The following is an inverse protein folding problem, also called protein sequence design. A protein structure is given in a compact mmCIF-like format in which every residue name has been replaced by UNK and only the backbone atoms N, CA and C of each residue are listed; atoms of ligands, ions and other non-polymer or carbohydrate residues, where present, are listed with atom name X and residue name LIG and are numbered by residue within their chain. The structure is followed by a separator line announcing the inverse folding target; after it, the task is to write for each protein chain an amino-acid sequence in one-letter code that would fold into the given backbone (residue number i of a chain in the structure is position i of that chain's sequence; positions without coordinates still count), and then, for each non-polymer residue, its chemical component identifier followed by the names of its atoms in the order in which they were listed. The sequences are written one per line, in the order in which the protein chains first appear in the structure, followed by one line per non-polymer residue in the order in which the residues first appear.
data_IF_375969989835
#
_entry.id   IF_375969989835
#
_cell.length_a   1.000
_cell.length_b   1.000
_cell.length_c   1.000
_cell.angle_alpha   90.00
_cell.angle_beta   90.00
_cell.angle_gamma   90.00
#
_symmetry.space_group_name_H-M   'P 1'
#
loop_
_entity.id
_entity.type
_entity.pdbx_description
1 polymer ?
#
# COMPACT_ATOMS: atom_id res chain seq x y z
N UNK A 1 -3.50 11.13 -4.88
CA UNK A 1 -5.11 10.70 -4.20
C UNK A 1 -5.60 9.70 -3.96
N UNK A 2 -5.63 8.93 -2.69
CA UNK A 2 -5.79 7.75 -2.48
C UNK A 2 -7.89 7.75 -2.99
N UNK A 3 -7.67 6.85 -3.86
CA UNK A 3 -8.94 6.89 -4.34
C UNK A 3 -9.79 6.05 -3.40
N UNK A 4 -11.14 6.79 -3.14
CA UNK A 4 -12.15 6.14 -1.91
C UNK A 4 -12.90 4.67 -2.44
N UNK A 5 -12.18 3.51 -1.82
CA UNK A 5 -12.81 1.96 -2.22
C UNK A 5 -13.98 1.76 -1.57
N UNK A 6 -15.09 1.81 -2.56
CA UNK A 6 -16.35 1.63 -2.31
C UNK A 6 -16.24 0.28 -1.49
N UNK A 7 -17.03 0.16 -0.45
CA UNK A 7 -17.54 -0.92 0.40
C UNK A 7 -17.94 -2.06 -0.26
N UNK A 8 -18.29 -1.75 -1.60
CA UNK A 8 -19.20 -3.01 -2.26
C UNK A 8 -18.13 -3.54 -3.28
N UNK A 9 -16.93 -3.43 -3.21
CA UNK A 9 -16.12 -4.30 -4.15
C UNK A 9 -15.66 -4.93 -3.16
N UNK A 10 -15.57 -5.10 -1.75
CA UNK A 10 -14.95 -6.01 -1.19
C UNK A 10 -16.07 -7.30 -1.15
N UNK A 11 -17.17 -7.07 -1.16
CA UNK A 11 -18.43 -8.24 -1.37
C UNK A 11 -17.97 -8.75 -2.84
N UNK A 12 -17.93 -8.43 -4.17
CA UNK A 12 -17.54 -8.24 -5.33
C UNK A 12 -16.45 -9.53 -5.07
N UNK A 13 -15.09 -9.38 -4.43
CA UNK A 13 -13.84 -9.83 -4.46
C UNK A 13 -14.12 -11.47 -4.06
N UNK A 14 -14.70 -10.68 -2.80
CA UNK A 14 -15.76 -12.35 -2.18
C UNK A 14 -16.50 -13.49 -2.69
N UNK A 15 -17.57 -12.83 -3.89
CA UNK A 15 -18.15 -13.59 -4.90
C UNK A 15 -17.23 -13.83 -5.58
N UNK A 16 -15.87 -13.39 -6.05
CA UNK A 16 -15.06 -13.90 -7.18
C UNK A 16 -14.04 -14.94 -6.72
N UNK A 17 -14.24 -15.11 -5.31
CA UNK A 17 -13.06 -15.76 -4.38
C UNK A 17 -13.48 -16.59 -3.35
N UNK A 18 -14.42 -17.57 -3.76
CA UNK A 18 -15.22 -18.15 -2.52
C UNK A 18 -15.10 -19.06 -1.41
N UNK A 19 -13.69 -18.87 -1.59
CA UNK A 19 -12.71 -19.57 -0.35
C UNK A 19 -11.99 -18.47 0.47
N UNK A 20 -12.14 -16.88 0.20
CA UNK A 20 -11.94 -16.30 0.96
C UNK A 20 -12.99 -15.27 1.55
N UNK A 21 -12.74 -14.61 2.78
CA UNK A 21 -13.15 -13.43 3.44
C UNK A 21 -12.41 -12.63 3.73
N UNK A 22 -13.01 -11.05 3.64
CA UNK A 22 -12.48 -9.88 3.63
C UNK A 22 -13.12 -8.73 5.21
N UNK A 23 -12.17 -8.46 5.60
CA UNK A 23 -12.49 -7.34 7.15
C UNK A 23 -11.84 -6.60 6.83
N UNK A 24 -12.45 -5.13 7.24
CA UNK A 24 -11.42 -3.64 6.86
C UNK A 24 -12.15 -3.20 8.23
N UNK A 25 -10.96 -3.23 8.92
CA UNK A 25 -10.59 -2.66 10.50
C UNK A 25 -10.87 -1.19 10.10
N UNK A 26 -10.70 -0.36 10.73
CA UNK A 26 -11.05 1.35 11.20
C UNK A 26 -10.15 1.43 12.52
N UNK A 27 -9.01 2.47 12.60
CA UNK A 27 -8.37 2.78 13.66
C UNK A 27 -9.33 3.80 14.26
N UNK A 28 -10.07 3.45 15.68
CA UNK A 28 -10.77 4.98 16.71
C UNK A 28 -9.72 5.18 17.75
N UNK A 29 -9.10 6.04 17.29
CA UNK A 29 -8.25 6.78 18.71
C UNK A 29 -8.53 7.68 19.59
N UNK A 30 -10.33 7.44 19.83
CA UNK A 30 -10.52 8.38 21.18
C UNK A 30 -10.85 6.77 21.92
N UNK A 31 -11.25 5.30 21.60
CA UNK A 31 -11.21 4.15 22.35
C UNK A 31 -9.57 3.67 22.05
N UNK A 32 -8.75 3.94 21.09
CA UNK A 32 -7.78 2.79 20.99
C UNK A 32 -7.93 1.71 20.75
N UNK A 33 -9.01 1.05 20.07
CA UNK A 33 -9.18 0.44 19.42
C UNK A 33 -9.72 -0.05 18.25
N UNK A 34 -8.97 -0.82 17.57
CA UNK A 34 -9.40 -1.02 16.45
C UNK A 34 -11.14 -1.72 15.77
N UNK A 35 -11.92 -0.50 15.20
CA UNK A 35 -13.69 -1.07 15.20
C UNK A 35 -13.49 -1.18 13.21
N UNK A 36 -14.55 -2.56 13.20
CA UNK A 36 -14.50 -3.02 12.57
C UNK A 36 -15.38 -2.02 11.54
N UNK A 37 -15.43 -1.88 10.27
CA UNK A 37 -16.12 -0.77 8.72
C UNK A 37 -16.79 -2.10 7.87
N UNK A 38 -16.01 -2.70 7.88
CA UNK A 38 -16.80 -3.94 6.97
C UNK A 38 -16.37 -5.28 7.51
N UNK A 39 -17.16 -6.04 7.79
CA UNK A 39 -17.16 -7.86 8.11
C UNK A 39 -17.81 -8.66 7.61
N UNK A 40 -16.85 -9.48 6.90
CA UNK A 40 -17.69 -10.31 5.90
C UNK A 40 -18.96 -11.47 6.41
N UNK A 41 -20.01 -11.79 6.03
CA UNK A 41 -20.53 -12.49 6.52
C UNK A 41 -20.38 -14.04 6.08
N UNK A 42 -18.81 -14.48 5.56
CA UNK A 42 -18.97 -15.45 5.33
C UNK A 42 -17.71 -16.13 5.85
N UNK A 43 -17.69 -16.15 7.04
CA UNK A 43 -16.87 -16.33 8.57
C UNK A 43 -16.20 -17.67 8.17
N UNK A 44 -16.79 -18.38 7.46
CA UNK A 44 -16.60 -19.66 7.53
C UNK A 44 -15.38 -20.17 6.26
N UNK A 45 -14.85 -19.32 5.77
CA UNK A 45 -14.27 -19.66 4.08
C UNK A 45 -12.97 -20.18 4.80
N UNK A 46 -11.99 -20.68 3.82
CA UNK A 46 -10.78 -21.35 4.07
C UNK A 46 -9.67 -20.16 4.73
N UNK A 47 -9.71 -18.91 3.89
CA UNK A 47 -8.77 -17.87 4.22
C UNK A 47 -9.48 -16.35 4.84
N UNK A 48 -9.21 -15.73 5.39
CA UNK A 48 -9.51 -14.50 6.31
C UNK A 48 -8.46 -13.35 5.86
N UNK A 49 -8.77 -12.41 5.27
CA UNK A 49 -8.32 -11.53 5.05
C UNK A 49 -8.45 -10.29 6.06
N UNK A 50 -7.69 -10.11 6.79
CA UNK A 50 -7.46 -8.12 7.70
C UNK A 50 -7.00 -7.07 7.23
N UNK A 51 -7.69 -5.92 6.80
CA UNK A 51 -7.46 -5.01 6.40
C UNK A 51 -7.55 -4.11 7.24
N UNK A 52 -6.40 -3.04 7.26
CA UNK A 52 -6.15 -1.67 8.18
C UNK A 52 -6.71 -0.52 7.32
N UNK A 53 -7.85 0.84 7.75
CA UNK A 53 -8.01 1.25 6.52
C UNK A 53 -7.38 2.62 7.41
N UNK A 54 -6.15 3.00 6.39
CA UNK A 54 -4.90 4.02 6.67
C UNK A 54 -5.82 5.30 6.75
N UNK A 55 -6.47 5.38 6.12
CA UNK A 55 -7.42 6.76 6.19
C UNK A 55 -9.02 7.03 6.30
N UNK A 56 -9.53 7.63 7.11
CA UNK A 56 -11.07 7.59 6.93
C UNK A 56 -12.23 6.86 5.58
N UNK A 57 -12.91 6.03 5.71
CA UNK A 57 -13.55 5.35 4.99
C UNK A 57 -14.32 6.09 5.02
N UNK A 58 -14.79 7.02 4.24
CA UNK A 58 -16.32 7.84 4.27
C UNK A 58 -17.02 6.71 4.15
N UNK A 59 -17.82 6.53 5.41
CA UNK A 59 -19.75 6.27 5.13
C UNK A 59 -19.70 6.93 3.63
N UNK A 60 -20.03 6.07 2.63
CA UNK A 60 -21.46 7.04 1.83
C UNK A 60 -22.50 6.89 2.07
N UNK A 61 -23.05 7.67 2.72
CA UNK A 61 -24.41 7.79 3.06
C UNK A 61 -25.02 6.96 2.58
N UNK A 62 -25.65 6.07 3.05
CA UNK A 62 -26.73 4.96 2.29
C UNK A 62 -27.77 6.12 2.06
N UNK A 63 -27.85 6.29 0.43
CA UNK A 63 -29.01 7.27 -0.41
C UNK A 63 -28.68 7.62 -1.40
N UNK A 64 -26.75 8.50 -1.61
CA UNK A 64 -26.49 9.34 -2.28
C UNK A 64 -25.39 9.47 -3.00
N UNK A 65 -24.96 8.27 -3.31
CA UNK A 65 -24.47 7.62 -5.02
C UNK A 65 -25.40 8.30 -6.06
N UNK A 66 -26.16 9.37 -5.83
CA UNK A 66 -26.67 9.98 -7.56
C UNK A 66 -25.65 9.73 -8.18
N UNK A 67 -26.15 9.57 -9.91
CA UNK A 67 -25.24 9.75 -10.62
C UNK A 67 -24.89 11.16 -11.13
N UNK A 68 -24.23 11.72 -9.75
CA UNK A 68 -23.77 13.22 -10.54
C UNK A 68 -22.20 12.98 -10.47
N UNK A 69 -21.78 13.68 -11.63
CA UNK A 69 -20.43 13.63 -12.19
C UNK A 69 -19.68 13.87 -10.48
N UNK A 70 -18.39 12.82 -9.61
CA UNK A 70 -17.62 13.45 -8.96
C UNK A 70 -17.56 14.51 -9.72
N UNK A 71 -17.06 15.95 -8.99
CA UNK A 71 -16.19 16.79 -9.47
C UNK A 71 -14.99 16.73 -8.59
N UNK A 72 -14.15 16.39 -9.77
CA UNK A 72 -12.39 16.62 -9.03
C UNK A 72 -12.32 18.39 -8.34
N UNK A 73 -11.61 18.01 -7.79
CA UNK A 73 -11.38 19.58 -7.02
C UNK A 73 -9.94 19.06 -6.74
N UNK A 74 -9.03 19.59 -8.05
CA UNK A 74 -7.34 19.92 -8.33
C UNK A 74 -7.09 20.95 -7.47
N UNK A 75 -6.04 20.61 -6.64
CA UNK A 75 -4.86 20.78 -6.07
C UNK A 75 -4.62 22.36 -6.75
N UNK A 76 -4.81 23.59 -5.92
CA UNK A 76 -4.36 24.59 -6.48
C UNK A 76 -3.27 25.19 -5.49
N UNK A 77 -2.29 25.72 -6.61
CA UNK A 77 -0.94 26.14 -6.54
C UNK A 77 -0.59 27.29 -5.48
N UNK A 78 0.33 26.88 -4.34
CA UNK A 78 0.29 27.27 -2.83
C UNK A 78 -0.78 26.98 -1.99
N UNK A 79 -1.72 26.19 -1.86
CA UNK A 79 -2.83 26.24 -1.00
C UNK A 79 -2.83 24.61 -0.46
N UNK A 80 -2.93 23.36 -1.55
CA UNK A 80 -2.86 22.35 -1.15
C UNK A 80 -2.40 21.28 -2.40
N UNK A 81 -1.06 22.12 -3.51
CA UNK A 81 -0.25 21.72 -4.01
C UNK A 81 0.62 20.34 -3.77
N UNK A 82 0.90 20.23 -2.24
CA UNK A 82 1.46 19.14 -1.53
C UNK A 82 0.34 18.09 -0.89
N UNK A 83 0.59 17.15 -1.04
CA UNK A 83 -0.03 16.36 -0.12
C UNK A 83 0.87 15.41 1.10
N UNK A 84 0.69 15.79 2.18
CA UNK A 84 1.65 15.36 2.90
C UNK A 84 1.03 14.56 3.85
N UNK A 85 2.01 13.62 4.06
CA UNK A 85 1.25 12.55 4.96
C UNK A 85 1.19 12.87 6.71
N UNK A 86 0.16 13.06 7.03
CA UNK A 86 -0.17 13.81 8.42
C UNK A 86 0.30 12.65 9.44
N UNK A 87 -0.38 11.37 9.35
CA UNK A 87 -0.69 10.27 10.23
C UNK A 87 0.36 9.31 10.55
N UNK A 88 1.81 9.89 10.83
CA UNK A 88 3.07 9.35 11.50
C UNK A 88 2.95 8.26 12.48
N UNK A 89 2.26 8.16 13.16
CA UNK A 89 1.73 6.70 14.03
C UNK A 89 1.21 6.11 13.35
N UNK A 90 0.42 5.83 12.23
CA UNK A 90 0.65 4.85 11.09
C UNK A 90 1.92 4.62 10.02
N UNK A 91 2.78 4.62 10.32
CA UNK A 91 4.03 4.74 9.47
C UNK A 91 4.41 3.29 9.96
N UNK A 92 4.59 2.56 9.10
CA UNK A 92 5.35 1.18 9.32
C UNK A 92 7.04 1.46 8.50
N UNK A 93 8.05 1.25 9.80
CA UNK A 93 9.37 1.39 9.20
C UNK A 93 9.56 0.47 8.12
N UNK A 94 10.06 0.91 7.45
CA UNK A 94 10.83 -0.59 6.14
C UNK A 94 11.95 -0.09 5.85
N UNK A 95 12.94 -1.06 6.52
CA UNK A 95 14.36 -0.49 5.69
C UNK A 95 14.99 -0.42 4.37
N UNK A 96 14.01 -0.97 3.60
CA UNK A 96 13.78 -0.98 2.25
C UNK A 96 13.00 -1.03 1.40
N UNK A 97 12.51 -1.01 0.28
CA UNK A 97 11.52 -0.45 -0.64
C UNK A 97 12.00 -1.15 -2.12
N UNK A 98 11.36 -1.90 -2.74
CA UNK A 98 11.30 -2.13 -3.87
C UNK A 98 10.22 -1.85 -4.76
N UNK A 99 11.10 -0.81 -5.65
CA UNK A 99 10.41 -0.17 -6.61
C UNK A 99 10.35 -1.14 -8.02
N UNK A 100 8.96 -1.24 -8.58
CA UNK A 100 8.81 -2.36 -9.73
C UNK A 100 8.54 -1.59 -10.87
N UNK A 101 8.22 -1.66 -12.14
CA UNK A 101 7.96 -1.35 -13.71
C UNK A 101 7.31 -2.30 -14.56
N UNK A 102 6.30 -2.57 -14.58
CA UNK A 102 5.80 -3.51 -16.14
C UNK A 102 5.14 -3.04 -17.08
N UNK A 103 5.94 -3.54 -18.16
CA UNK A 103 5.27 -3.40 -19.61
C UNK A 103 4.61 -4.60 -20.04
N UNK A 104 3.68 -4.01 -20.79
CA UNK A 104 2.59 -5.30 -21.24
C UNK A 104 2.28 -4.76 -22.07
N UNK A 105 1.69 -5.89 -23.30
CA UNK A 105 1.37 -5.99 -24.83
C UNK A 105 -0.40 -6.38 -24.65
N UNK A 106 -0.74 -5.44 -25.34
CA UNK A 106 -2.31 -5.37 -26.01
C UNK A 106 -2.28 -6.31 -27.14
N UNK A 107 -3.23 -7.69 -26.59
CA UNK A 107 -3.41 -8.76 -26.89
C UNK A 107 -5.30 -8.89 -27.38
N UNK A 108 -5.34 -8.32 -28.49
CA UNK A 108 -6.87 -8.28 -29.59
C UNK A 108 -7.55 -10.02 -28.93
N UNK A 109 -8.65 -9.65 -28.08
CA UNK A 109 -9.33 -10.61 -27.76
C UNK A 109 -10.71 -10.98 -28.21
N UNK A 110 -11.77 -11.51 -28.80
CA UNK A 110 -13.02 -11.40 -29.06
C UNK A 110 -13.64 -12.88 -28.18
N UNK A 111 -13.66 -12.18 -26.97
CA UNK A 111 -14.06 -13.79 -25.81
C UNK A 111 -15.61 -13.09 -25.36
N UNK A 112 -16.51 -13.85 -24.92
CA UNK A 112 -18.06 -13.31 -24.17
C UNK A 112 -17.10 -13.65 -23.18
N UNK A 113 -17.35 -12.80 -22.13
CA UNK A 113 -17.21 -12.67 -20.41
C UNK A 113 -18.45 -12.77 -19.69
N UNK A 114 -18.90 -13.76 -19.94
CA UNK A 114 -20.53 -13.56 -19.57
C UNK A 114 -21.56 -13.32 -20.37
N UNK A 115 -22.64 -13.57 -20.62
CA UNK A 115 -23.97 -13.38 -21.13
C UNK A 115 -23.78 -11.57 -22.19
N UNK A 116 -23.24 -10.67 -21.12
CA UNK A 116 -23.33 -9.37 -22.18
C UNK A 116 -22.25 -8.57 -22.10
N UNK A 117 -21.19 -9.07 -21.42
CA UNK A 117 -20.15 -8.45 -21.70
C UNK A 117 -18.75 -9.13 -22.79
N UNK A 118 -17.71 -8.36 -23.56
CA UNK A 118 -17.07 -8.50 -24.43
C UNK A 118 -15.74 -8.36 -24.20
N UNK A 119 -14.90 -9.45 -23.94
CA UNK A 119 -13.85 -9.01 -23.35
C UNK A 119 -12.90 -8.54 -25.15
N UNK A 120 -12.66 -7.28 -25.28
CA UNK A 120 -12.26 -6.89 -26.80
C UNK A 120 -10.85 -7.25 -26.76
N UNK A 121 -9.28 -6.92 -25.38
CA UNK A 121 -8.28 -6.74 -25.38
C UNK A 121 -7.49 -8.02 -24.06
N UNK A 122 -6.96 -8.27 -24.37
CA UNK A 122 -6.09 -8.60 -22.92
C UNK A 122 -4.51 -8.14 -22.96
N UNK A 123 -4.80 -7.38 -21.56
CA UNK A 123 -2.91 -7.64 -21.43
C UNK A 123 -2.20 -8.23 -20.89
N UNK A 124 -0.97 -8.70 -21.28
CA UNK A 124 -0.49 -9.64 -20.79
C UNK A 124 1.06 -8.69 -20.68
N UNK A 125 1.48 -9.05 -19.65
CA UNK A 125 3.08 -8.54 -19.10
C UNK A 125 3.86 -9.35 -20.30
N UNK A 126 4.58 -8.27 -20.63
CA UNK A 126 6.10 -8.85 -21.14
C UNK A 126 7.47 -8.66 -20.62
N UNK A 127 7.45 -7.55 -19.92
CA UNK A 127 8.66 -7.63 -19.27
C UNK A 127 8.43 -6.24 -17.83
N UNK A 128 9.78 -6.66 -16.49
CA UNK A 128 9.34 -5.93 -16.08
C UNK A 128 10.99 -5.43 -15.81
N UNK A 129 11.19 -4.04 -15.01
CA UNK A 129 11.89 -3.49 -13.82
C UNK A 129 12.14 -3.19 -12.88
N UNK A 130 13.05 -4.14 -11.85
CA UNK A 130 12.57 -3.27 -10.31
C UNK A 130 14.14 -2.83 -10.15
N UNK A 131 13.73 -2.49 -8.78
CA UNK A 131 15.56 -1.95 -7.93
C UNK A 131 14.59 -2.37 -6.82
N UNK A 132 15.72 -2.33 -5.43
CA UNK A 132 15.66 -2.74 -4.37
C UNK A 132 16.45 -1.28 -4.06
N UNK A 133 15.61 -0.29 -3.01
CA UNK A 133 15.94 1.09 -2.50
C UNK A 133 16.22 1.16 -0.79
N UNK A 134 17.07 1.53 -0.40
CA UNK A 134 17.59 0.93 1.13
C UNK A 134 17.57 2.27 2.16
N UNK A 135 16.52 2.62 2.65
CA UNK A 135 16.41 3.94 2.98
C UNK A 135 17.32 4.42 4.19
N UNK A 136 17.94 3.48 4.91
CA UNK A 136 18.76 3.93 5.72
C UNK A 136 20.57 4.88 5.10
N UNK A 137 20.75 3.43 4.22
CA UNK A 137 22.27 3.85 3.61
C UNK A 137 21.89 4.49 2.12
N UNK A 138 21.10 4.94 1.56
CA UNK A 138 20.69 5.47 0.39
C UNK A 138 21.23 4.08 -0.61
N UNK A 139 21.37 3.37 -0.69
CA UNK A 139 22.30 1.88 -1.29
C UNK A 139 21.09 1.62 -2.28
N UNK A 140 20.89 1.54 -3.45
CA UNK A 140 20.16 0.43 -4.96
C UNK A 140 20.68 -0.44 -5.42
N UNK A 141 20.16 -1.56 -4.91
CA UNK A 141 20.07 -2.73 -5.40
C UNK A 141 19.41 -3.00 -6.81
N UNK A 142 20.00 -2.95 -7.95
CA UNK A 142 19.34 -3.21 -9.64
C UNK A 142 20.02 -2.03 -10.25
N UNK A 143 19.14 -1.59 -11.75
CA UNK A 143 17.70 -2.28 -11.94
C UNK A 143 17.97 -3.92 -12.56
N UNK A 144 16.78 -5.11 -12.05
CA UNK A 144 17.07 -6.24 -12.55
C UNK A 144 15.72 -5.56 -13.86
N UNK A 145 16.73 -5.97 -15.24
CA UNK A 145 15.29 -6.02 -16.61
C UNK A 145 14.75 -7.49 -16.80
N UNK A 146 13.69 -7.52 -17.09
CA UNK A 146 13.26 -8.95 -17.43
C UNK A 146 12.65 -8.39 -18.62
N UNK A 147 12.68 -9.59 -19.61
CA UNK A 147 11.87 -9.16 -21.18
C UNK A 147 11.71 -10.74 -21.36
N UNK A 148 10.29 -11.48 -21.29
CA UNK A 148 10.05 -12.57 -21.79
C UNK A 148 8.59 -12.86 -21.61
N UNK A 149 7.35 -14.04 -22.05
CA UNK A 149 6.40 -14.61 -22.09
C UNK A 149 6.17 -14.42 -20.70
N UNK A 150 6.44 -15.09 -19.89
CA UNK A 150 6.40 -15.59 -18.30
C UNK A 150 6.35 -13.98 -17.65
N UNK A 151 6.65 -13.14 -17.59
CA UNK A 151 7.26 -12.01 -16.78
C UNK A 151 6.37 -11.89 -15.37
N UNK A 152 5.43 -12.57 -15.14
CA UNK A 152 4.59 -12.50 -14.13
C UNK A 152 4.99 -13.48 -13.04
N UNK A 153 5.46 -14.64 -13.82
CA UNK A 153 5.99 -15.73 -12.89
C UNK A 153 7.50 -15.29 -13.04
N UNK A 154 8.61 -14.48 -13.36
CA UNK A 154 9.81 -14.72 -13.26
C UNK A 154 9.79 -13.26 -12.13
N UNK A 155 9.04 -12.81 -11.90
CA UNK A 155 9.02 -11.29 -11.44
C UNK A 155 8.91 -11.72 -10.19
N UNK A 156 7.63 -12.67 -9.54
CA UNK A 156 7.20 -13.43 -7.98
C UNK A 156 8.39 -14.43 -7.50
N UNK A 157 9.13 -15.36 -8.42
CA UNK A 157 10.34 -16.18 -8.33
C UNK A 157 11.24 -15.26 -7.91
N UNK A 158 11.51 -14.29 -8.74
CA UNK A 158 13.07 -13.10 -8.41
C UNK A 158 12.81 -12.64 -7.36
N UNK A 159 11.02 -11.85 -6.71
CA UNK A 159 10.97 -11.41 -5.88
C UNK A 159 11.08 -11.95 -4.51
N UNK A 160 11.05 -13.43 -4.44
CA UNK A 160 10.82 -14.40 -3.63
C UNK A 160 12.64 -14.49 -3.20
N UNK A 161 13.51 -14.48 -4.17
CA UNK A 161 14.81 -14.69 -3.91
C UNK A 161 15.60 -13.35 -3.38
N UNK A 162 14.92 -12.12 -4.06
CA UNK A 162 15.42 -10.88 -3.08
C UNK A 162 14.29 -10.96 -1.96
N UNK A 163 13.56 -11.38 -1.33
CA UNK A 163 13.05 -11.16 0.26
C UNK A 163 14.13 -12.09 1.03
N UNK A 164 14.74 -12.98 0.37
CA UNK A 164 15.47 -14.12 1.46
C UNK A 164 17.13 -13.29 1.68
N UNK A 165 17.45 -12.63 0.51
CA UNK A 165 18.70 -11.87 0.17
C UNK A 165 18.63 -10.68 1.16
N UNK A 166 17.07 -9.79 1.20
CA UNK A 166 17.36 -8.68 2.39
C UNK A 166 17.15 -9.21 3.85
N UNK A 167 16.42 -10.62 3.88
CA UNK A 167 16.14 -11.22 4.99
C UNK A 167 17.70 -11.36 5.54
N UNK A 168 18.60 -12.07 5.18
CA UNK A 168 20.19 -12.57 5.19
C UNK A 168 20.87 -10.85 5.69
N UNK A 169 20.64 -9.88 5.16
CA UNK A 169 20.61 -8.88 5.25
C UNK A 169 20.57 -8.21 7.03
N UNK A 170 18.82 -8.60 7.07
CA UNK A 170 18.57 -8.19 8.11
C UNK A 170 18.55 -8.78 9.27
N UNK A 171 19.02 -10.62 9.50
CA UNK A 171 19.04 -11.06 10.37
C UNK A 171 20.59 -10.66 10.84
N UNK A 172 21.58 -10.25 10.09
CA UNK A 172 23.13 -9.38 10.94
C UNK A 172 22.55 -8.43 12.22
N UNK A 173 23.26 -9.31 13.14
CA UNK A 173 22.94 -8.24 14.39
C UNK A 173 23.89 -7.23 14.76
N UNK A 174 23.55 -5.89 14.22
CA UNK A 174 25.05 -5.23 14.05
C UNK A 174 24.49 -4.73 15.67
N UNK A 175 25.81 -4.37 16.67
CA UNK A 175 25.88 -3.57 18.05
C UNK A 175 25.59 -2.20 17.20
N UNK A 176 24.17 -1.35 17.88
CA UNK A 176 23.75 0.01 17.89
C UNK A 176 25.12 0.66 18.56
N UNK A 177 25.58 1.56 17.52
CA UNK A 177 26.89 2.42 18.00
C UNK A 177 26.03 3.61 18.33
N UNK A 178 25.94 4.25 19.98
CA UNK A 178 25.65 5.59 20.12
C UNK A 178 26.88 6.09 20.56
N UNK A 179 26.91 6.84 19.40
CA UNK A 179 28.24 8.42 19.54
C UNK A 179 27.45 9.40 20.53
N UNK A 180 28.34 9.69 21.26
CA UNK A 180 28.20 10.95 22.62
C UNK A 180 27.53 12.13 21.82
N UNK A 181 28.05 12.65 20.75
CA UNK A 181 26.88 13.23 19.93
C UNK A 181 25.53 12.90 19.30
N UNK A 182 25.26 11.87 19.44
CA UNK A 182 24.44 11.76 18.85
C UNK A 182 23.31 11.30 20.42
N UNK A 183 23.49 11.07 21.51
CA UNK A 183 23.32 11.02 22.71
C UNK A 183 22.86 12.98 23.28
N UNK A 184 24.10 13.83 22.58
CA UNK A 184 23.55 15.34 22.76
C UNK A 184 22.68 15.57 22.00
N UNK A 185 22.52 15.12 20.70
CA UNK A 185 21.64 15.52 19.73
C UNK A 185 19.89 15.49 20.15
N UNK A 186 19.70 13.72 21.09
CA UNK A 186 18.98 13.41 21.61
C UNK A 186 18.22 14.29 22.98
N UNK A 187 18.85 14.66 23.82
CA UNK A 187 18.93 15.58 24.81
C UNK A 187 18.68 16.59 24.95
N UNK A 188 18.93 17.33 23.47
CA UNK A 188 18.44 18.66 22.75
C UNK A 188 17.92 18.82 21.99
N UNK A 189 17.25 17.65 21.61
CA UNK A 189 15.95 17.92 20.67
C UNK A 189 14.89 18.45 21.54
N UNK A 190 14.71 19.21 21.01
CA UNK A 190 13.13 19.95 21.34
C UNK A 190 12.15 19.88 20.18
N UNK A 191 12.07 18.85 19.06
CA UNK A 191 10.90 18.76 18.51
C UNK A 191 11.43 17.08 17.88
N UNK A 192 10.42 16.31 17.65
CA UNK A 192 9.98 15.01 16.86
C UNK A 192 10.67 14.72 16.08
N UNK A 193 11.66 14.39 15.71
CA UNK A 193 11.84 13.72 14.42
C UNK A 193 11.14 12.80 13.16
N UNK A 194 10.07 12.37 13.99
CA UNK A 194 8.79 11.82 13.36
C UNK A 194 7.94 12.62 12.52
N UNK A 195 7.44 13.48 13.20
CA UNK A 195 6.45 14.24 12.78
C UNK A 195 6.54 15.70 13.04
N UNK A 196 8.08 16.36 13.17
CA UNK A 196 8.59 17.70 13.35
C UNK A 196 8.11 18.61 14.43
N UNK A 197 7.40 17.74 15.08
CA UNK A 197 6.22 18.55 16.25
C UNK A 197 7.35 19.05 17.14
N UNK A 198 6.71 20.17 18.45
CA UNK A 198 7.14 20.55 19.33
C UNK A 198 7.56 19.82 20.32
N UNK A 199 8.06 19.15 21.05
CA UNK A 199 7.98 18.70 22.60
C UNK A 199 7.60 19.42 23.64
N UNK A 200 7.64 20.82 23.55
CA UNK A 200 7.28 21.87 24.31
C UNK A 200 5.37 22.22 24.37
N UNK A 201 4.82 21.49 23.34
CA UNK A 201 3.51 21.48 23.17
C UNK A 201 3.15 20.77 23.89
N UNK A 202 2.24 20.40 24.94
CA UNK A 202 1.68 19.44 25.47
C UNK A 202 0.57 19.17 24.78
N UNK A 203 0.40 17.99 24.60
CA UNK A 203 -0.65 17.20 23.46
C UNK A 203 -2.40 17.56 24.27
#
# INVERSE_FOLDING_TARGET
MPTPVCPRIFSKIEDLNPEISINVWEWEEKTGIPKPVIASKNYNRQHIIHLMALTDITKSDEGKYGEAPQRVELPVKGKNDFEEFKNFNRTMYAPCVIIADFEADNRKCNENYGENMHKIMEQKANSFCYMVHWIETDETWGPFLYRGPNATEEFVSRLDKELRRINDVLEVKVERIITEEAKKEFTEAVSCWICNGNFNQGV
#
